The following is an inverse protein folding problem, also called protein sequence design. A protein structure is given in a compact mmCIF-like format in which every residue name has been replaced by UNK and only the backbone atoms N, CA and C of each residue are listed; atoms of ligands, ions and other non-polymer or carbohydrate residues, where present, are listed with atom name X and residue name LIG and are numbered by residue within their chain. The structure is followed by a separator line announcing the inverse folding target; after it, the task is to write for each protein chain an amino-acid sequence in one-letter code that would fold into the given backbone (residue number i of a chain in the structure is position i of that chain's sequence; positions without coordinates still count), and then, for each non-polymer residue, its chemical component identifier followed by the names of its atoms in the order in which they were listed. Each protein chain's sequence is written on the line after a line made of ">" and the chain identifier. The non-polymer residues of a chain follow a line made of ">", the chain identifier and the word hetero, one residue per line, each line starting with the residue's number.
data_IF_463768669521
#
_entry.id   IF_463768669521
#
_cell.length_a   1.000
_cell.length_b   1.000
_cell.length_c   1.000
_cell.angle_alpha   90.00
_cell.angle_beta   90.00
_cell.angle_gamma   90.00
#
_symmetry.space_group_name_H-M   'P 1'
#
loop_
_entity.id
_entity.type
_entity.pdbx_description
1 polymer ?
#
# COMPACT_ATOMS: atom_id res chain seq x y z
N UNK A 1 -2.88 23.99 4.21
CA UNK A 1 -2.18 22.70 3.30
C UNK A 1 -3.69 22.16 2.61
N UNK A 2 -4.82 22.47 1.86
CA UNK A 2 -5.63 21.97 1.44
C UNK A 2 -5.25 20.33 0.98
N UNK A 3 -5.27 19.16 2.02
CA UNK A 3 -5.89 18.07 1.34
C UNK A 3 -6.69 17.64 0.24
N UNK A 4 -6.29 16.86 -0.40
CA UNK A 4 -7.12 16.76 -2.03
C UNK A 4 -8.41 16.18 -1.46
N UNK A 5 -9.71 16.58 -1.70
CA UNK A 5 -10.74 16.46 -0.77
C UNK A 5 -11.61 14.73 -1.56
N UNK A 6 -10.48 13.65 -2.25
CA UNK A 6 -10.53 12.20 -3.33
C UNK A 6 -9.51 11.91 -2.85
N UNK A 7 -8.87 11.01 -2.14
CA UNK A 7 -7.97 9.98 -1.70
C UNK A 7 -9.41 8.71 -2.63
N UNK A 8 -9.04 8.03 -3.55
CA UNK A 8 -9.89 6.75 -3.74
C UNK A 8 -8.87 5.67 -3.27
N UNK A 9 -9.40 4.72 -2.52
CA UNK A 9 -9.07 3.22 -1.76
C UNK A 9 -9.34 2.20 -2.77
N UNK A 10 -8.34 1.25 -3.21
CA UNK A 10 -9.17 -0.19 -3.97
C UNK A 10 -8.32 -1.12 -3.18
N UNK A 11 -9.39 -2.26 -3.17
CA UNK A 11 -9.19 -3.34 -2.36
C UNK A 11 -8.62 -4.55 -3.00
N UNK A 12 -8.45 -4.45 -4.48
CA UNK A 12 -7.99 -5.16 -5.59
C UNK A 12 -6.50 -5.06 -5.67
N UNK A 13 -6.07 -5.94 -6.96
CA UNK A 13 -4.25 -5.55 -7.56
C UNK A 13 -4.49 -5.24 -9.07
N UNK A 14 -5.86 -4.77 -9.30
CA UNK A 14 -5.61 -5.14 -10.95
C UNK A 14 -5.32 -3.06 -11.08
N UNK A 15 -4.23 -3.13 -12.02
CA UNK A 15 -3.77 -2.32 -12.54
C UNK A 15 -2.40 -1.28 -11.52
N UNK A 16 -1.90 -2.44 -10.27
CA UNK A 16 -1.02 -1.98 -9.65
C UNK A 16 0.63 -1.53 -10.20
N UNK A 17 1.06 -0.58 -10.08
CA UNK A 17 2.35 -0.01 -9.98
C UNK A 17 3.08 -0.29 -9.09
N UNK A 18 3.50 -1.48 -9.38
CA UNK A 18 4.48 -2.38 -8.29
C UNK A 18 5.99 -1.56 -8.27
N UNK A 19 6.60 -1.12 -8.95
CA UNK A 19 7.74 -0.12 -9.08
C UNK A 19 7.16 0.95 -8.41
N UNK A 20 6.23 2.11 -8.37
CA UNK A 20 6.09 2.89 -7.78
C UNK A 20 5.56 2.90 -6.34
N UNK A 21 4.95 1.15 -6.37
CA UNK A 21 4.64 0.65 -4.42
C UNK A 21 6.33 0.70 -4.18
N UNK A 22 7.28 -0.04 -4.67
CA UNK A 22 8.91 -0.08 -4.28
C UNK A 22 9.25 1.51 -3.84
N UNK A 23 8.99 2.42 -4.88
CA UNK A 23 9.20 3.93 -4.76
C UNK A 23 9.18 4.16 -3.23
N UNK A 24 7.63 4.39 -3.04
CA UNK A 24 6.83 4.86 -1.89
C UNK A 24 7.64 3.99 -0.78
N UNK A 25 7.55 2.38 -0.39
CA UNK A 25 8.43 1.67 0.61
C UNK A 25 9.52 2.65 0.89
N UNK A 26 10.50 2.97 -0.26
CA UNK A 26 11.69 3.95 -0.43
C UNK A 26 11.44 5.38 0.26
N UNK A 27 10.89 6.23 0.11
CA UNK A 27 10.34 7.20 0.20
C UNK A 27 10.02 7.38 2.08
N UNK A 28 8.97 6.33 2.29
CA UNK A 28 8.75 6.20 3.59
C UNK A 28 9.37 5.74 4.58
N UNK A 29 11.25 5.28 4.31
CA UNK A 29 12.26 5.15 5.10
C UNK A 29 11.64 3.55 6.13
N UNK A 30 10.79 3.24 4.82
CA UNK A 30 10.37 1.28 4.80
C UNK A 30 11.51 0.00 3.85
N UNK A 31 12.49 0.78 4.21
CA UNK A 31 13.80 0.09 3.31
C UNK A 31 13.58 -1.74 3.37
N UNK A 32 14.34 -1.98 2.88
CA UNK A 32 14.45 -4.12 2.74
C UNK A 32 13.48 -4.29 1.99
N UNK A 33 12.95 -3.80 0.92
CA UNK A 33 12.07 -4.40 -0.36
C UNK A 33 12.58 -4.22 -1.62
N UNK A 34 12.79 -5.38 -1.89
CA UNK A 34 13.73 -5.21 -3.51
C UNK A 34 12.79 -6.13 -4.08
N UNK A 35 13.08 -5.40 -5.61
CA UNK A 35 12.49 -6.72 -6.70
C UNK A 35 10.97 -7.03 -6.79
N UNK A 36 10.87 -8.48 -7.37
CA UNK A 36 9.73 -9.21 -7.34
C UNK A 36 8.93 -9.61 -5.70
N UNK A 37 9.39 -9.63 -4.60
CA UNK A 37 9.63 -10.11 -3.46
C UNK A 37 8.14 -9.20 -2.87
N UNK A 38 7.59 -8.04 -3.20
CA UNK A 38 6.64 -6.94 -2.41
C UNK A 38 5.56 -7.35 -3.65
N UNK A 39 5.51 -7.59 -5.22
CA UNK A 39 4.47 -7.42 -5.60
C UNK A 39 4.02 -9.29 -5.22
N UNK A 40 4.88 -10.51 -4.74
CA UNK A 40 4.19 -11.74 -4.68
C UNK A 40 3.97 -12.17 -3.83
N UNK A 41 4.30 -10.93 -2.73
CA UNK A 41 4.23 -11.14 -0.91
C UNK A 41 2.19 -10.43 -1.10
N UNK A 42 2.00 -9.22 -1.58
CA UNK A 42 0.48 -8.46 -1.93
C UNK A 42 0.07 -9.55 -2.72
N UNK A 43 -0.09 -9.82 -3.77
CA UNK A 43 -0.42 -11.17 -4.41
C UNK A 43 -1.03 -12.36 -3.58
N UNK A 44 -0.05 -12.72 -2.80
CA UNK A 44 -0.71 -14.14 -1.94
C UNK A 44 -1.58 -13.53 -0.62
N UNK A 45 -1.44 -12.08 -0.12
CA UNK A 45 -2.22 -11.85 0.66
C UNK A 45 -3.54 -11.57 1.30
N UNK A 46 -3.95 -12.10 1.15
CA UNK A 46 -5.94 -12.42 1.74
C UNK A 46 -6.53 -10.71 1.57
N UNK A 47 -6.33 -9.98 1.65
CA UNK A 47 -6.37 -8.49 1.88
C UNK A 47 -5.40 -7.66 1.79
N UNK A 48 -5.53 -6.85 0.60
CA UNK A 48 -5.21 -5.61 0.18
C UNK A 48 -5.48 -4.17 0.22
N UNK A 49 -5.08 -3.14 0.48
CA UNK A 49 -5.80 -1.55 -0.02
C UNK A 49 -4.56 -0.69 -0.66
N UNK A 50 -4.91 0.04 -1.62
CA UNK A 50 -4.37 1.10 -2.16
C UNK A 50 -5.36 2.53 -1.88
N UNK A 51 -4.22 3.57 -1.88
CA UNK A 51 -4.88 4.57 -1.91
C UNK A 51 -4.02 5.64 -2.50
N UNK A 52 -5.34 6.31 -3.33
CA UNK A 52 -4.50 6.89 -4.70
C UNK A 52 -4.65 8.35 -4.52
N UNK A 53 -4.12 9.61 -5.09
CA UNK A 53 -4.95 10.63 -5.33
C UNK A 53 -4.47 10.74 -6.74
N UNK A 54 -5.44 10.90 -7.39
CA UNK A 54 -5.97 10.71 -8.81
C UNK A 54 -5.14 9.48 -9.39
N UNK A 55 -4.41 9.74 -10.13
CA UNK A 55 -3.58 8.35 -10.55
C UNK A 55 -2.47 7.99 -9.85
N UNK A 56 -1.79 8.65 -8.71
CA UNK A 56 -0.87 8.46 -7.95
C UNK A 56 -1.42 7.84 -6.82
N UNK A 57 -0.18 6.76 -6.42
CA UNK A 57 -0.24 5.57 -5.68
C UNK A 57 0.34 6.61 -3.93
N UNK A 58 -0.62 6.91 -2.97
CA UNK A 58 -0.13 7.54 -2.13
C UNK A 58 -0.12 6.78 -1.02
N UNK A 59 -0.91 5.60 -0.54
CA UNK A 59 -0.85 4.86 0.61
C UNK A 59 -1.11 3.12 0.02
N UNK A 60 -0.04 1.90 0.61
CA UNK A 60 -0.65 0.51 0.43
C UNK A 60 -0.62 -0.17 1.99
N UNK A 61 -1.18 -1.05 1.75
CA UNK A 61 -1.90 -1.63 2.86
C UNK A 61 -1.91 -2.94 2.62
N UNK A 62 -1.20 -4.47 3.27
CA UNK A 62 -1.56 -5.44 3.53
C UNK A 62 -1.88 -6.17 4.80
N UNK A 63 -2.87 -7.39 4.49
CA UNK A 63 -2.94 -8.47 5.47
C UNK A 63 -3.20 -9.93 5.14
N UNK A 64 -2.69 -10.55 5.89
CA UNK A 64 -3.06 -12.45 5.97
C UNK A 64 -4.41 -12.47 7.39
N UNK A 65 -5.28 -13.18 6.73
CA UNK A 65 -6.27 -13.96 7.87
C UNK A 65 -6.41 -15.20 7.32
N UNK A 66 -6.97 -16.13 8.49
CA UNK A 66 -7.47 -17.02 8.55
C UNK A 66 -9.19 -16.81 7.86
N UNK A 67 -9.96 -15.75 8.04
CA UNK A 67 -11.19 -15.40 7.30
C UNK A 67 -12.51 -15.69 8.03
N UNK A 68 -12.25 -16.10 9.52
CA UNK A 68 -12.71 -16.21 10.54
C UNK A 68 -12.17 -15.03 12.02
N UNK A 69 -11.01 -15.44 12.35
CA UNK A 69 -10.94 -14.70 14.09
C UNK A 69 -9.78 -14.19 13.58
N UNK A 70 -8.58 -14.63 13.19
CA UNK A 70 -7.58 -13.71 13.30
C UNK A 70 -6.78 -12.82 12.17
N UNK A 71 -6.23 -11.70 11.91
CA UNK A 71 -5.87 -11.28 10.91
C UNK A 71 -4.12 -10.31 11.62
N UNK A 72 -3.30 -10.03 11.16
CA UNK A 72 -2.20 -9.83 10.90
C UNK A 72 -2.04 -8.54 9.54
N UNK A 73 -2.33 -7.29 10.04
CA UNK A 73 -1.54 -6.41 8.63
C UNK A 73 0.05 -6.29 9.13
N UNK A 74 0.90 -6.54 7.99
CA UNK A 74 1.92 -6.78 7.76
C UNK A 74 2.64 -5.60 6.88
N UNK A 75 2.02 -5.28 6.35
CA UNK A 75 2.85 -3.82 5.43
C UNK A 75 1.57 -2.63 5.72
N UNK A 76 2.14 -1.43 5.93
CA UNK A 76 1.06 -0.29 6.04
C UNK A 76 2.25 0.77 5.89
N UNK A 77 2.47 1.26 4.45
CA UNK A 77 3.07 2.63 3.81
C UNK A 77 2.17 3.68 3.34
N UNK A 78 2.66 4.83 3.78
CA UNK A 78 1.82 6.16 3.64
C UNK A 78 2.66 7.21 2.95
N UNK A 79 3.11 7.74 2.03
CA UNK A 79 3.69 8.84 1.03
C UNK A 79 3.94 9.86 2.87
N UNK A 80 4.98 10.45 2.96
CA UNK A 80 5.10 11.09 3.88
C UNK A 80 4.63 12.78 3.86
N UNK A 81 4.03 13.26 2.53
CA UNK A 81 3.38 14.21 2.13
C UNK A 81 1.71 13.71 2.63
N UNK A 82 1.54 12.78 2.98
CA UNK A 82 0.01 12.61 2.97
C UNK A 82 0.09 12.33 4.59
N UNK A 83 0.99 12.16 5.60
CA UNK A 83 1.62 12.07 6.90
C UNK A 83 0.71 13.01 7.93
N UNK A 84 0.00 12.73 8.91
CA UNK A 84 -0.10 13.57 10.02
C UNK A 84 0.66 13.46 11.15
N UNK A 85 1.33 14.83 11.37
CA UNK A 85 2.45 14.60 12.33
C UNK A 85 1.66 15.05 13.93
#
# INVERSE_FOLDING_TARGET
>A
MSYPDTVHFQFDRQGVDWQHLLRLFKVANMAGREGNKVRRAFEKSNVVCFAKDKLRLVAAGRALTDGEYHATIYDLVVDPNYQRW
#
